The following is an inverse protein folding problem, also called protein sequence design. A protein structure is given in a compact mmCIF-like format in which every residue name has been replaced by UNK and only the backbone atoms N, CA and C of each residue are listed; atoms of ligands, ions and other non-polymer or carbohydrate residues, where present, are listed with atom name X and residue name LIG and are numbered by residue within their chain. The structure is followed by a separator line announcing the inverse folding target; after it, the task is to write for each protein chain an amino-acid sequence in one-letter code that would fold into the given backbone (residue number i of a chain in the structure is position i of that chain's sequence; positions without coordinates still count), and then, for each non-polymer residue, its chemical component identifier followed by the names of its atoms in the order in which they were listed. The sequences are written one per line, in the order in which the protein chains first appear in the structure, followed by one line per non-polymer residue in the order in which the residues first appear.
data_IF_900485060550
#
_entry.id   IF_900485060550
#
_cell.length_a   1.000
_cell.length_b   1.000
_cell.length_c   1.000
_cell.angle_alpha   90.00
_cell.angle_beta   90.00
_cell.angle_gamma   90.00
#
_symmetry.space_group_name_H-M   'P 1'
#
loop_
_entity.id
_entity.type
_entity.pdbx_description
1 polymer ?
#
# COMPACT_ATOMS: atom_id res chain seq x y z
N UNK A 1 9.53 -25.21 25.24
CA UNK A 1 10.29 -24.21 24.43
C UNK A 1 10.11 -23.97 22.89
N UNK A 2 9.37 -24.76 22.67
CA UNK A 2 8.95 -24.95 21.33
C UNK A 2 7.28 -24.01 21.07
N UNK A 3 6.25 -24.18 22.03
CA UNK A 3 5.53 -23.47 22.14
C UNK A 3 5.51 -21.97 22.55
N UNK A 4 6.68 -21.57 23.03
CA UNK A 4 7.24 -20.24 23.09
C UNK A 4 7.56 -19.53 22.08
N UNK A 5 8.28 -20.25 21.19
CA UNK A 5 8.91 -20.13 19.89
C UNK A 5 7.97 -19.67 18.64
N UNK A 6 6.70 -20.73 18.27
CA UNK A 6 5.97 -20.26 17.97
C UNK A 6 4.81 -18.79 18.38
N UNK A 7 4.61 -18.88 19.25
CA UNK A 7 3.81 -17.94 19.53
C UNK A 7 4.66 -16.30 19.27
N UNK A 8 5.72 -16.44 19.89
CA UNK A 8 6.66 -15.19 19.66
C UNK A 8 6.86 -15.02 18.08
N UNK A 9 7.09 -16.01 17.26
CA UNK A 9 7.07 -16.00 15.51
C UNK A 9 6.03 -15.71 15.13
N UNK A 10 4.72 -15.66 15.80
CA UNK A 10 3.81 -15.05 15.50
C UNK A 10 2.76 -14.13 15.58
N UNK A 11 3.35 -13.48 16.83
CA UNK A 11 3.76 -12.39 17.38
C UNK A 11 4.27 -10.88 15.99
N UNK A 12 5.62 -11.50 16.09
CA UNK A 12 6.62 -11.24 15.06
C UNK A 12 5.88 -11.05 14.13
N UNK A 13 5.09 -11.81 12.88
CA UNK A 13 4.62 -11.48 11.99
C UNK A 13 3.49 -10.51 11.97
N UNK A 14 2.77 -10.80 12.93
CA UNK A 14 1.46 -9.74 13.48
C UNK A 14 1.95 -8.18 13.12
N UNK A 15 2.99 -7.96 14.00
CA UNK A 15 3.63 -6.68 14.30
C UNK A 15 4.23 -6.06 13.08
N UNK A 16 5.02 -6.97 12.11
CA UNK A 16 5.65 -6.64 11.05
C UNK A 16 4.38 -6.43 10.47
N UNK A 17 3.79 -7.37 9.99
CA UNK A 17 2.86 -7.11 8.35
C UNK A 17 1.02 -6.82 8.96
N UNK A 18 0.68 -6.72 9.75
CA UNK A 18 -0.38 -6.46 10.37
C UNK A 18 -1.27 -4.86 9.99
N UNK A 19 -0.74 -3.73 9.31
CA UNK A 19 -0.49 -2.60 8.58
C UNK A 19 -0.30 -2.65 7.43
N UNK A 20 0.40 -3.68 6.95
CA UNK A 20 0.40 -3.49 5.61
C UNK A 20 -0.04 -4.60 4.52
N UNK A 21 -0.89 -5.81 5.46
CA UNK A 21 -1.39 -7.22 4.57
C UNK A 21 -2.76 -6.98 5.34
N UNK A 22 -3.95 -7.67 4.41
CA UNK A 22 -5.14 -7.75 4.91
C UNK A 22 -5.13 -9.04 6.18
N UNK A 23 -5.90 -8.70 6.91
CA UNK A 23 -5.99 -10.16 7.52
C UNK A 23 -6.13 -11.39 7.58
N UNK A 24 -6.73 -11.98 6.38
CA UNK A 24 -6.75 -13.20 5.76
C UNK A 24 -5.12 -13.26 5.53
N UNK A 25 -4.23 -12.43 4.90
CA UNK A 25 -2.41 -12.83 4.26
C UNK A 25 -1.88 -13.03 5.91
N UNK A 26 -2.20 -11.82 6.86
CA UNK A 26 -1.44 -11.85 7.50
C UNK A 26 -1.63 -13.42 8.14
N UNK A 27 -2.63 -13.75 8.89
CA UNK A 27 -2.83 -15.29 9.36
C UNK A 27 -2.65 -16.57 8.10
N UNK A 28 -2.44 -16.22 6.69
CA UNK A 28 -1.92 -17.29 6.48
C UNK A 28 -0.67 -17.35 6.41
N UNK A 29 0.82 -15.75 6.76
CA UNK A 29 1.54 -16.30 7.00
C UNK A 29 1.49 -17.05 8.36
N UNK A 30 1.12 -16.33 9.15
CA UNK A 30 1.03 -17.20 10.81
C UNK A 30 0.98 -18.47 10.89
N UNK A 31 0.19 -19.08 9.67
CA UNK A 31 0.19 -20.97 9.69
C UNK A 31 1.20 -21.41 9.42
N UNK A 32 1.72 -20.27 8.17
CA UNK A 32 2.78 -20.98 7.11
C UNK A 32 4.07 -20.24 7.46
N UNK A 33 4.38 -19.90 8.23
CA UNK A 33 6.03 -18.85 8.34
C UNK A 33 6.85 -19.14 7.39
N UNK A 34 7.06 -20.36 7.20
CA UNK A 34 8.10 -20.66 5.68
C UNK A 34 7.55 -19.76 4.80
N UNK A 35 6.65 -19.70 4.34
CA UNK A 35 6.73 -18.49 3.31
C UNK A 35 7.08 -17.28 3.35
N UNK A 36 7.27 -17.27 4.56
CA UNK A 36 8.25 -15.50 4.45
C UNK A 36 9.64 -15.85 4.76
N UNK A 37 10.17 -14.99 3.39
CA UNK A 37 11.65 -15.02 3.26
C UNK A 37 12.08 -14.16 3.85
N UNK A 38 12.74 -14.05 4.57
CA UNK A 38 13.49 -12.84 5.59
C UNK A 38 14.81 -12.32 4.30
N UNK A 39 14.93 -12.58 3.57
CA UNK A 39 15.52 -12.10 2.17
C UNK A 39 15.68 -11.02 1.23
N UNK A 40 16.30 -10.51 0.67
CA UNK A 40 15.96 -9.59 -0.48
C UNK A 40 15.83 -10.98 -1.42
N UNK A 41 14.99 -11.49 -2.27
CA UNK A 41 14.47 -12.31 -3.33
C UNK A 41 14.15 -11.38 -4.36
N UNK A 42 14.29 -12.19 -5.78
CA UNK A 42 13.87 -11.55 -7.42
C UNK A 42 12.70 -12.28 -7.46
N UNK A 43 11.67 -11.76 -7.41
CA UNK A 43 10.29 -12.06 -7.57
C UNK A 43 9.44 -10.99 -8.85
N UNK A 44 9.03 -11.66 -9.40
CA UNK A 44 7.83 -10.69 -10.77
C UNK A 44 6.87 -10.05 -9.64
N UNK A 45 6.25 -8.85 -9.67
CA UNK A 45 5.53 -8.20 -9.20
C UNK A 45 4.73 -7.64 -9.84
N UNK A 46 3.65 -6.94 -9.60
CA UNK A 46 2.98 -6.11 -9.95
C UNK A 46 2.68 -4.44 -9.26
N UNK A 47 3.75 -3.49 -9.42
CA UNK A 47 3.73 -2.79 -8.45
C UNK A 47 2.77 -1.35 -8.82
N UNK A 48 2.31 -0.50 -7.95
CA UNK A 48 1.49 0.30 -8.14
C UNK A 48 1.94 1.89 -7.23
N UNK A 49 2.24 2.94 -8.12
CA UNK A 49 1.88 3.97 -7.39
C UNK A 49 0.84 4.91 -7.53
N UNK A 50 0.32 5.41 -6.74
CA UNK A 50 -0.88 6.46 -6.58
C UNK A 50 -0.31 8.18 -6.31
N UNK A 51 -0.76 9.08 -6.56
CA UNK A 51 -0.45 10.61 -6.08
C UNK A 51 -1.77 11.44 -6.27
N UNK A 52 -2.01 12.77 -5.21
CA UNK A 52 -3.19 13.47 -5.28
C UNK A 52 -2.90 14.02 -6.03
N UNK A 53 -4.05 14.18 -7.17
CA UNK A 53 -3.88 15.48 -8.37
C UNK A 53 -4.42 16.70 -7.42
N UNK A 54 -4.25 18.14 -7.81
CA UNK A 54 -5.17 19.21 -7.19
C UNK A 54 -4.64 19.47 -5.42
N UNK A 55 -3.44 18.51 -4.97
CA UNK A 55 -2.93 18.97 -3.38
C UNK A 55 -3.15 20.30 -3.54
N UNK A 56 -2.44 21.23 -4.10
CA UNK A 56 -2.22 22.49 -3.93
C UNK A 56 -3.31 23.52 -3.71
N UNK A 57 -4.52 22.90 -4.49
CA UNK A 57 -6.11 23.56 -4.10
C UNK A 57 -6.77 23.16 -2.77
N UNK A 58 -6.14 21.71 -2.43
CA UNK A 58 -7.17 21.32 -1.35
C UNK A 58 -6.64 21.87 -0.02
N UNK A 59 -4.75 21.95 -0.15
CA UNK A 59 -4.01 22.73 0.67
C UNK A 59 -4.45 24.21 1.16
N UNK A 60 -4.26 25.26 -0.08
CA UNK A 60 -4.78 26.15 -0.32
C UNK A 60 -6.41 26.38 0.58
N UNK A 61 -7.34 25.70 0.59
CA UNK A 61 -8.51 25.38 0.97
C UNK A 61 -8.53 25.31 2.63
N UNK A 62 -7.90 24.79 3.26
CA UNK A 62 -7.66 24.27 4.30
C UNK A 62 -6.75 25.65 5.24
N UNK A 63 -5.90 26.16 4.38
CA UNK A 63 -5.07 27.47 4.69
C UNK A 63 -4.00 27.01 5.85
N UNK A 64 -4.67 27.91 6.93
CA UNK A 64 -3.83 27.61 8.63
C UNK A 64 -4.41 26.50 8.90
N UNK A 65 -5.64 25.76 8.53
CA UNK A 65 -6.14 24.83 9.39
C UNK A 65 -5.29 23.67 8.70
N UNK A 66 -4.50 23.51 9.62
CA UNK A 66 -3.88 22.19 9.19
C UNK A 66 -4.34 20.88 10.15
N UNK A 67 -4.69 20.98 11.00
CA UNK A 67 -5.52 19.76 11.55
C UNK A 67 -6.79 18.84 10.50
N UNK A 68 -7.59 20.28 10.05
CA UNK A 68 -8.65 19.81 8.90
C UNK A 68 -8.02 19.40 7.93
N UNK A 69 -6.87 19.92 6.97
CA UNK A 69 -6.09 19.38 6.28
C UNK A 69 -5.66 17.83 6.24
N UNK A 70 -4.97 17.43 7.61
CA UNK A 70 -4.34 16.37 7.66
C UNK A 70 -5.57 15.28 7.86
N UNK A 71 -6.59 15.58 8.54
CA UNK A 71 -7.72 15.07 8.74
C UNK A 71 -8.73 14.44 7.02
N UNK A 72 -8.79 15.38 6.47
CA UNK A 72 -9.44 14.94 5.26
C UNK A 72 -8.07 13.85 4.38
N UNK A 73 -6.74 14.43 4.64
CA UNK A 73 -6.27 13.47 3.84
C UNK A 73 -5.80 12.04 4.48
N UNK A 74 -5.91 11.84 5.55
CA UNK A 74 -6.10 10.81 6.26
C UNK A 74 -7.23 10.03 6.19
N UNK A 75 -8.94 10.43 5.75
CA UNK A 75 -9.45 10.10 5.33
C UNK A 75 -9.54 9.42 3.78
N UNK A 76 -8.71 10.23 2.93
CA UNK A 76 -8.53 10.20 1.79
C UNK A 76 -7.76 8.93 1.74
N UNK A 77 -6.45 8.76 2.34
CA UNK A 77 -5.30 7.30 2.35
C UNK A 77 -6.20 6.34 2.75
N UNK A 78 -7.20 6.68 3.84
CA UNK A 78 -7.65 5.25 4.09
C UNK A 78 -8.69 4.79 3.38
N UNK A 79 -9.08 5.44 2.85
CA UNK A 79 -10.37 4.81 1.52
C UNK A 79 -9.75 4.40 0.57
N UNK A 80 -8.47 4.74 -0.10
CA UNK A 80 -7.51 4.04 -0.91
C UNK A 80 -6.61 3.04 -0.62
N UNK A 81 -6.03 3.31 0.65
CA UNK A 81 -5.52 1.81 1.32
C UNK A 81 -6.82 0.90 1.42
N UNK A 82 -7.78 0.50 1.95
CA UNK A 82 -8.66 -0.18 1.75
C UNK A 82 -8.64 -1.57 0.43
N UNK A 83 -8.59 -0.68 -0.60
CA UNK A 83 -8.85 -1.21 -1.91
C UNK A 83 -7.89 -2.08 -2.42
N UNK A 84 -6.68 -1.73 -2.20
CA UNK A 84 -4.72 -2.08 -2.11
C UNK A 84 -5.09 -3.65 -1.07
N UNK A 85 -5.76 -3.67 -0.09
CA UNK A 85 -5.83 -4.01 1.14
C UNK A 85 -6.83 -5.46 0.96
N UNK A 86 -8.31 -4.99 0.53
CA UNK A 86 -9.51 -5.91 0.06
C UNK A 86 -8.98 -7.08 -1.64
N UNK A 87 -7.91 -6.37 -2.37
CA UNK A 87 -7.17 -6.76 -3.32
C UNK A 87 -5.93 -7.37 -3.25
N UNK A 88 -5.75 -8.03 -2.30
CA UNK A 88 -4.86 -9.22 -1.86
C UNK A 88 -3.26 -7.88 -2.31
N UNK A 89 -3.35 -6.91 -2.50
CA UNK A 89 -1.84 -5.82 -2.17
C UNK A 89 -1.44 -6.06 -0.91
N UNK A 90 0.08 -5.31 -1.28
CA UNK A 90 0.63 -4.98 -0.05
C UNK A 90 1.30 -3.95 0.09
N UNK A 91 0.66 -2.89 0.89
CA UNK A 91 0.94 -1.50 0.75
C UNK A 91 2.46 -1.70 1.30
N UNK A 92 3.06 -0.58 0.91
CA UNK A 92 4.89 -0.58 0.92
C UNK A 92 5.02 0.40 2.11
N UNK A 93 4.32 1.91 1.44
CA UNK A 93 4.70 3.27 2.07
C UNK A 93 3.82 4.35 1.48
N UNK A 94 3.48 5.24 2.26
CA UNK A 94 2.76 6.67 2.15
C UNK A 94 4.36 7.43 1.61
N UNK A 95 4.03 7.80 0.59
CA UNK A 95 4.98 9.00 -0.01
C UNK A 95 4.43 10.60 -0.03
N UNK A 96 4.51 10.97 1.23
CA UNK A 96 4.00 12.30 1.10
C UNK A 96 2.30 12.56 0.58
N UNK A 97 1.60 12.45 -0.29
CA UNK A 97 0.30 12.39 -0.83
C UNK A 97 0.46 10.96 -1.43
N UNK A 98 1.02 10.66 -1.87
CA UNK A 98 1.35 9.24 -3.06
C UNK A 98 1.55 7.79 -2.48
N UNK A 99 0.89 6.90 -2.78
CA UNK A 99 0.78 5.25 -2.21
C UNK A 99 1.73 4.73 -2.65
N UNK A 100 2.75 3.88 -2.23
CA UNK A 100 3.23 2.49 -2.91
C UNK A 100 2.88 1.38 -2.24
N UNK A 101 2.15 0.72 -4.07
CA UNK A 101 1.95 -0.65 -3.27
C UNK A 101 2.40 -1.67 -4.44
N UNK A 102 2.20 -3.10 -4.17
CA UNK A 102 2.50 -4.09 -4.65
C UNK A 102 1.84 -5.06 -4.35
N UNK A 103 2.07 -6.37 -5.75
CA UNK A 103 1.16 -7.61 -5.99
C UNK A 103 2.06 -8.63 -5.70
N UNK A 104 1.71 -10.22 -5.16
CA UNK A 104 2.76 -11.55 -5.42
C UNK A 104 3.36 -11.32 -4.58
N UNK A 105 3.80 -10.53 -3.37
CA UNK A 105 4.68 -11.05 -2.20
C UNK A 105 4.20 -9.97 -1.04
N UNK A 106 4.63 -10.67 0.25
CA UNK A 106 5.09 -11.57 1.08
C UNK A 106 3.97 -12.85 0.55
N UNK A 107 3.06 -13.17 -0.43
CA UNK A 107 2.32 -14.42 -0.71
C UNK A 107 2.48 -14.24 -1.97
N UNK A 108 2.60 -15.38 -2.94
CA UNK A 108 2.52 -15.95 -4.33
C UNK A 108 1.01 -15.38 -4.27
N UNK A 109 0.71 -14.70 -5.68
CA UNK A 109 -0.54 -14.60 -6.16
C UNK A 109 -0.26 -14.17 -8.18
N UNK A 110 -0.88 -15.27 -8.19
CA UNK A 110 -0.97 -15.59 -9.52
C UNK A 110 -2.03 -14.92 -10.32
N UNK A 111 -2.72 -14.00 -9.91
CA UNK A 111 -3.15 -13.03 -10.58
C UNK A 111 -2.93 -11.86 -10.55
N UNK A 112 -1.74 -11.54 -9.82
CA UNK A 112 -1.01 -9.93 -9.40
C UNK A 112 -1.41 -9.03 -10.13
N UNK A 113 -1.15 -9.11 -11.73
CA UNK A 113 -1.67 -7.48 -12.63
C UNK A 113 -2.88 -7.88 -12.83
N UNK A 114 -3.69 -8.58 -12.89
CA UNK A 114 -5.42 -8.64 -12.72
C UNK A 114 -5.90 -7.68 -11.48
N UNK A 115 -5.06 -8.18 -10.45
CA UNK A 115 -5.82 -7.39 -8.66
C UNK A 115 -4.85 -6.29 -9.02
N UNK A 116 -3.92 -5.93 -9.45
CA UNK A 116 -3.25 -4.45 -9.33
C UNK A 116 -4.35 -3.79 -10.40
N UNK A 117 -4.59 -3.93 -11.02
CA UNK A 117 -5.62 -3.13 -12.26
C UNK A 117 -6.67 -2.99 -11.70
N UNK A 118 -7.27 -4.00 -11.05
CA UNK A 118 -8.67 -4.44 -10.26
C UNK A 118 -8.91 -3.23 -9.79
N UNK A 119 -7.91 -3.01 -8.40
CA UNK A 119 -7.55 -2.40 -7.42
C UNK A 119 -7.62 -0.86 -8.15
N UNK A 120 -6.89 -0.47 -9.04
CA UNK A 120 -6.84 0.93 -9.39
C UNK A 120 -8.44 0.91 -9.61
N UNK A 121 -8.92 0.59 -10.52
CA UNK A 121 -10.56 0.88 -10.98
C UNK A 121 -11.41 1.66 -9.91
N UNK A 122 -10.71 0.00 -8.79
CA UNK A 122 -11.85 0.07 -7.93
C UNK A 122 -11.11 1.81 -7.03
N UNK A 123 -10.68 1.81 -7.23
CA UNK A 123 -9.51 3.32 -6.05
C UNK A 123 -9.98 4.24 -6.83
N UNK A 124 -10.45 4.65 -8.63
CA UNK A 124 -10.87 5.60 -9.11
C UNK A 124 -12.45 5.54 -9.63
N UNK A 125 -13.25 4.43 -8.66
CA UNK A 125 -14.72 4.55 -8.07
C UNK A 125 -15.05 4.75 -6.90
N UNK A 126 -14.29 4.60 -5.89
CA UNK A 126 -14.18 4.78 -4.82
C UNK A 126 -13.72 6.57 -4.38
N UNK A 127 -12.98 7.03 -5.12
CA UNK A 127 -12.68 8.35 -5.28
C UNK A 127 -14.09 9.55 -5.73
N UNK A 128 -15.01 8.58 -6.83
CA UNK A 128 -15.49 9.82 -6.95
C UNK A 128 -17.21 9.67 -5.83
N UNK A 129 -16.79 8.55 -5.37
CA UNK A 129 -17.97 8.49 -4.22
C UNK A 129 -17.33 9.47 -2.78
N UNK A 130 -15.87 9.42 -2.76
CA UNK A 130 -15.14 10.29 -1.67
C UNK A 130 -15.69 11.62 -1.66
N UNK A 131 -15.51 12.43 -3.38
CA UNK A 131 -15.75 13.84 -4.02
C UNK A 131 -16.66 13.85 -3.25
N UNK A 132 -18.12 13.29 -3.94
CA UNK A 132 -19.42 13.52 -3.97
C UNK A 132 -19.46 13.39 -1.93
N UNK A 133 -19.09 13.40 -1.12
CA UNK A 133 -18.77 13.19 0.41
C UNK A 133 -18.80 14.49 0.95
N UNK A 134 -16.95 14.71 0.21
CA UNK A 134 -16.62 16.36 0.34
C UNK A 134 -17.14 17.29 0.04
N UNK A 135 -17.62 17.44 -1.13
CA UNK A 135 -18.32 18.22 -1.78
C UNK A 135 -19.22 19.01 -0.43
N UNK A 136 -20.17 18.31 -0.33
CA UNK A 136 -21.34 18.58 0.63
C UNK A 136 -20.51 19.46 1.92
N UNK A 137 -19.36 19.40 2.21
CA UNK A 137 -18.47 19.51 3.17
C UNK A 137 -17.92 20.81 2.88
N UNK A 138 -18.07 21.45 1.60
CA UNK A 138 -17.23 22.64 0.83
C UNK A 138 -16.24 22.25 0.34
N UNK A 139 -15.74 21.09 0.31
CA UNK A 139 -13.86 20.70 -0.08
C UNK A 139 -14.18 20.76 -1.21
N UNK A 140 -13.26 21.00 -1.90
CA UNK A 140 -12.60 20.70 -3.34
C UNK A 140 -11.76 19.56 -3.41
N UNK A 141 -12.60 19.06 -4.56
CA UNK A 141 -12.47 17.36 -5.17
C UNK A 141 -11.09 17.02 -5.33
N UNK A 142 -10.82 15.77 -4.77
CA UNK A 142 -9.43 15.46 -5.24
C UNK A 142 -9.14 14.51 -6.89
N UNK A 143 -8.21 14.78 -7.28
CA UNK A 143 -7.88 14.04 -8.26
C UNK A 143 -6.82 12.94 -8.02
N UNK A 144 -6.64 11.88 -8.88
CA UNK A 144 -5.85 10.95 -8.64
C UNK A 144 -5.09 10.63 -9.86
N UNK A 145 -3.39 10.70 -9.75
CA UNK A 145 -2.23 9.70 -10.58
C UNK A 145 -2.36 8.80 -10.26
N UNK A 146 -2.17 7.51 -10.68
CA UNK A 146 -1.76 6.39 -10.56
C UNK A 146 -1.35 5.72 -11.64
N UNK A 147 -0.26 5.19 -11.46
CA UNK A 147 0.57 3.97 -12.71
C UNK A 147 1.37 3.03 -11.97
N UNK A 148 0.81 1.60 -12.65
CA UNK A 148 0.92 0.44 -12.50
C UNK A 148 2.01 0.01 -13.72
N UNK A 149 2.86 -0.85 -12.53
CA UNK A 149 3.93 -2.00 -14.22
C UNK A 149 3.96 -3.27 -13.55
N UNK A 150 4.03 -4.08 -14.49
CA UNK A 150 4.66 -5.56 -13.42
C UNK A 150 5.90 -5.83 -14.22
N UNK A 151 6.91 -6.28 -13.12
CA UNK A 151 8.38 -6.54 -13.62
C UNK A 151 9.00 -7.35 -12.35
N UNK A 152 10.03 -7.89 -12.73
CA UNK A 152 10.95 -9.09 -12.02
C UNK A 152 11.80 -8.03 -11.25
N UNK A 153 11.52 -7.46 -10.01
CA UNK A 153 12.41 -6.84 -9.30
C UNK A 153 12.72 -7.52 -7.78
N UNK A 154 13.44 -6.62 -7.02
CA UNK A 154 14.04 -7.28 -5.60
C UNK A 154 13.17 -7.03 -4.28
N UNK A 155 12.38 -7.97 -3.90
CA UNK A 155 11.52 -7.82 -2.85
C UNK A 155 11.87 -8.57 -1.33
N UNK A 156 11.86 -8.03 0.00
CA UNK A 156 12.12 -8.22 1.13
C UNK A 156 12.63 -7.05 1.95
N UNK A 157 13.11 -7.67 3.10
CA UNK A 157 13.34 -6.51 4.27
C UNK A 157 14.76 -5.76 3.65
N UNK A 158 14.55 -4.89 3.32
CA UNK A 158 15.59 -3.60 3.10
C UNK A 158 15.18 -2.07 4.30
N UNK A 159 16.62 -1.92 4.81
CA UNK A 159 17.41 -1.06 5.40
C UNK A 159 18.39 -1.13 6.44
N UNK A 160 18.56 -0.44 7.64
CA UNK A 160 19.32 -1.01 8.21
C UNK A 160 19.17 -2.10 9.67
N UNK A 161 19.93 -2.60 10.55
CA UNK A 161 19.83 -3.41 11.76
C UNK A 161 19.13 -2.94 12.57
N UNK A 162 18.74 -1.24 12.65
CA UNK A 162 18.07 -1.23 13.69
C UNK A 162 16.18 -0.28 12.95
N UNK A 163 16.52 -0.53 11.68
CA UNK A 163 15.26 -0.11 11.03
C UNK A 163 15.40 -0.43 9.25
N UNK A 164 14.38 -1.22 9.22
CA UNK A 164 14.02 -2.28 7.83
C UNK A 164 12.41 -1.79 7.73
N UNK A 165 12.47 -1.95 6.08
CA UNK A 165 11.18 -1.84 5.70
C UNK A 165 10.79 -3.41 5.02
N UNK A 166 9.73 -3.63 4.60
CA UNK A 166 9.55 -4.76 3.62
C UNK A 166 9.28 -3.98 2.03
N UNK A 167 9.72 -3.99 1.45
CA UNK A 167 9.92 -3.27 0.02
C UNK A 167 10.43 -4.04 -1.49
N UNK A 168 10.37 -2.72 -2.26
CA UNK A 168 10.90 -3.56 -3.51
C UNK A 168 11.57 -2.29 -4.39
N UNK A 169 12.86 -2.77 -4.65
CA UNK A 169 13.68 -1.76 -5.89
C UNK A 169 13.70 -2.61 -7.28
N UNK A 170 13.75 -1.58 -7.90
CA UNK A 170 14.84 -2.44 -9.64
C UNK A 170 14.04 -0.91 -10.58
N UNK A 171 14.59 -1.44 -11.74
CA UNK A 171 13.83 -0.24 -13.03
C UNK A 171 12.62 -0.49 -12.84
N UNK A 172 11.88 -1.67 -13.05
CA UNK A 172 10.77 -1.89 -12.83
C UNK A 172 9.23 -0.98 -11.71
N UNK A 173 10.41 -0.82 -10.90
CA UNK A 173 9.43 0.24 -9.74
C UNK A 173 10.19 1.68 -10.37
N UNK A 174 10.87 2.00 -10.68
CA UNK A 174 11.08 3.35 -11.08
C UNK A 174 10.23 3.49 -12.22
N UNK A 175 9.78 3.08 -13.08
CA UNK A 175 9.31 2.76 -14.59
C UNK A 175 7.63 3.08 -13.45
N UNK A 176 7.16 2.15 -12.87
CA UNK A 176 5.80 2.36 -12.49
C UNK A 176 5.45 3.79 -11.69
N UNK A 177 6.67 4.10 -11.00
CA UNK A 177 6.53 5.78 -10.43
C UNK A 177 6.56 6.89 -11.80
N UNK A 178 6.46 6.50 -12.48
CA UNK A 178 6.62 7.64 -14.04
C UNK A 178 5.68 7.39 -14.87
N UNK A 179 4.80 6.61 -14.36
CA UNK A 179 3.73 6.24 -15.50
C UNK A 179 2.46 7.30 -14.82
#
# INVERSE_FOLDING_TARGET
IKFVSEFLQKQQIKKQFGTYLSPAMVEKLQKNPELLQLGGESRELSIMFTDVRGFTTISEHYGKDVQGLTKIMNRYMTAMTAKIIENNGTLDKYIGDAQMAFWNAPLDDAEHAKNAVRTGLAMLKDLEKFNEEIDKEGVPAFGMGLGINTDVVVVGNMGSSQRFDYTCLGDGVNLASRL
#
